data_IF_912421458085
#
_entry.id   IF_912421458085
#
_cell.length_a   1.000
_cell.length_b   1.000
_cell.length_c   1.000
_cell.angle_alpha   90.00
_cell.angle_beta   90.00
_cell.angle_gamma   90.00
#
_symmetry.space_group_name_H-M   'P 1'
#
loop_
_entity.id
_entity.type
_entity.pdbx_description
1 polymer ?
#
# COMPACT_ATOMS: atom_id res chain seq x y z
N UNK A 1 11.38 -15.88 -1.17
CA UNK A 1 11.08 -17.50 -1.18
C UNK A 1 9.54 -17.21 0.40
N UNK A 2 8.37 -16.46 0.16
CA UNK A 2 7.47 -16.35 1.29
C UNK A 2 6.93 -17.70 1.29
N UNK A 3 7.04 -18.17 2.35
CA UNK A 3 6.39 -19.29 3.14
C UNK A 3 4.90 -19.00 3.66
N UNK A 4 4.13 -18.15 2.97
CA UNK A 4 2.74 -17.64 3.41
C UNK A 4 2.13 -19.09 3.82
N UNK A 5 1.83 -19.50 5.26
CA UNK A 5 1.26 -20.41 5.89
C UNK A 5 -0.09 -20.77 5.17
N UNK A 6 -0.37 -21.73 5.12
CA UNK A 6 -1.78 -22.65 4.59
C UNK A 6 -2.91 -22.28 4.95
N UNK A 7 -4.06 -21.95 4.47
CA UNK A 7 -4.98 -20.98 4.76
C UNK A 7 -5.56 -22.11 6.35
N UNK A 8 -5.59 -23.06 6.25
CA UNK A 8 -6.26 -24.13 7.13
C UNK A 8 -5.07 -24.37 8.42
N UNK A 9 -3.63 -24.21 8.41
CA UNK A 9 -2.71 -23.71 9.46
C UNK A 9 -2.91 -22.55 9.97
N UNK A 10 -3.14 -21.67 9.52
CA UNK A 10 -3.52 -20.32 10.00
C UNK A 10 -4.93 -19.91 10.16
N UNK A 11 -6.15 -20.54 9.95
CA UNK A 11 -7.07 -20.83 10.84
C UNK A 11 -7.05 -21.32 12.15
N UNK A 12 -6.29 -22.81 12.19
CA UNK A 12 -5.97 -23.19 13.70
C UNK A 12 -4.81 -22.02 14.59
N UNK A 13 -4.22 -21.49 13.96
CA UNK A 13 -3.26 -20.64 14.85
C UNK A 13 -4.10 -19.71 16.02
N UNK A 14 -5.45 -19.43 14.89
CA UNK A 14 -6.21 -18.12 15.49
C UNK A 14 -7.03 -18.71 16.15
N UNK A 15 -8.19 -20.08 15.67
CA UNK A 15 -8.48 -21.06 16.78
C UNK A 15 -7.82 -21.06 18.26
N UNK A 16 -6.82 -21.47 18.26
CA UNK A 16 -5.94 -21.65 19.37
C UNK A 16 -5.74 -19.96 20.22
N UNK A 17 -5.55 -19.24 19.79
CA UNK A 17 -5.57 -17.56 20.19
C UNK A 17 -6.31 -17.37 20.91
N UNK A 18 -7.79 -17.52 20.28
CA UNK A 18 -9.30 -17.11 20.24
C UNK A 18 -9.37 -18.15 21.77
N UNK A 19 -8.85 -19.34 21.88
CA UNK A 19 -8.77 -20.50 23.38
C UNK A 19 -8.28 -20.08 23.96
N UNK A 20 -6.92 -18.65 23.90
CA UNK A 20 -6.30 -18.60 25.39
C UNK A 20 -4.87 -18.83 25.10
N UNK A 21 -4.57 -19.44 24.09
CA UNK A 21 -3.21 -20.35 23.63
C UNK A 21 -2.45 -18.56 22.73
N UNK A 22 -1.99 -17.26 23.77
CA UNK A 22 -1.72 -16.44 22.88
C UNK A 22 -0.18 -16.28 22.63
N UNK A 23 0.63 -17.86 23.12
CA UNK A 23 2.02 -17.57 22.42
C UNK A 23 1.72 -17.93 21.16
N UNK A 24 0.60 -18.60 20.23
CA UNK A 24 0.63 -18.53 19.01
C UNK A 24 0.34 -17.33 18.17
N UNK A 25 0.69 -16.38 18.30
CA UNK A 25 0.52 -14.59 18.35
C UNK A 25 1.36 -14.75 17.50
N UNK A 26 2.75 -15.26 17.85
CA UNK A 26 4.20 -15.37 17.18
C UNK A 26 4.00 -15.80 15.82
N UNK A 27 3.60 -16.82 15.91
CA UNK A 27 3.21 -17.18 14.15
C UNK A 27 2.95 -16.43 13.38
N UNK A 28 1.95 -15.98 13.57
CA UNK A 28 0.87 -14.88 13.18
C UNK A 28 1.88 -13.44 12.61
N UNK A 29 3.09 -12.94 13.53
CA UNK A 29 3.62 -11.87 13.74
C UNK A 29 5.09 -12.35 12.31
N UNK A 30 5.33 -13.51 12.60
CA UNK A 30 6.34 -14.23 11.92
C UNK A 30 5.52 -14.17 10.56
N UNK A 31 4.59 -14.72 10.23
CA UNK A 31 4.86 -15.04 8.96
C UNK A 31 3.80 -13.11 8.01
N UNK A 32 3.63 -12.45 8.99
CA UNK A 32 2.51 -11.36 8.61
C UNK A 32 3.64 -10.08 8.58
N UNK A 33 4.90 -9.98 9.40
CA UNK A 33 5.32 -9.17 9.40
C UNK A 33 5.98 -8.07 8.47
N UNK A 34 6.76 -9.11 7.62
CA UNK A 34 7.78 -8.59 6.09
C UNK A 34 6.84 -8.39 5.63
N UNK A 35 5.28 -9.09 4.94
CA UNK A 35 4.51 -8.66 3.87
C UNK A 35 3.65 -7.14 4.22
N UNK A 36 3.48 -6.78 5.36
CA UNK A 36 2.99 -5.73 5.87
C UNK A 36 4.08 -4.98 5.81
N UNK A 37 4.99 -4.95 6.10
CA UNK A 37 6.30 -4.25 6.26
C UNK A 37 6.29 -3.32 4.88
N UNK A 38 6.46 -4.36 3.90
CA UNK A 38 6.57 -4.20 2.39
C UNK A 38 5.21 -3.05 1.16
N UNK A 39 3.69 -3.75 2.51
CA UNK A 39 2.96 -2.88 1.83
C UNK A 39 3.00 -1.92 2.78
N UNK A 40 2.76 -1.42 3.78
CA UNK A 40 3.16 0.08 4.63
C UNK A 40 4.12 0.93 4.25
N UNK A 41 5.15 0.42 3.83
CA UNK A 41 6.23 1.28 2.63
C UNK A 41 5.78 1.40 1.38
N UNK A 42 5.39 0.82 0.73
CA UNK A 42 4.62 1.46 -0.54
C UNK A 42 3.19 2.08 -0.61
N UNK A 43 2.93 2.42 0.80
CA UNK A 43 1.35 2.99 0.88
C UNK A 43 1.65 4.53 1.32
N UNK A 44 2.00 4.29 2.53
CA UNK A 44 2.99 5.46 3.33
C UNK A 44 4.40 6.53 2.79
N UNK A 45 5.20 5.69 1.92
CA UNK A 45 6.56 6.02 1.33
C UNK A 45 7.05 6.92 2.23
N UNK A 46 7.13 6.14 3.49
CA UNK A 46 8.15 6.43 4.28
C UNK A 46 8.28 5.56 5.35
N UNK A 47 9.58 5.15 5.53
CA UNK A 47 10.27 3.89 6.02
C UNK A 47 9.83 3.78 7.44
N UNK A 48 10.25 4.92 8.11
CA UNK A 48 10.17 4.94 9.57
C UNK A 48 8.69 4.75 10.00
N UNK A 49 7.55 5.65 9.76
CA UNK A 49 6.11 5.41 9.29
C UNK A 49 5.68 4.18 9.77
N UNK A 50 6.25 3.34 7.91
CA UNK A 50 5.65 2.06 7.95
C UNK A 50 6.16 1.23 8.90
N UNK A 51 7.59 1.18 9.39
CA UNK A 51 7.92 0.62 10.71
C UNK A 51 7.15 0.18 12.00
N UNK A 52 6.10 1.76 12.05
CA UNK A 52 5.65 1.85 13.09
C UNK A 52 4.35 1.31 12.85
N UNK A 53 3.76 1.27 11.60
CA UNK A 53 2.79 1.30 11.16
C UNK A 53 2.49 -0.19 11.14
N UNK A 54 3.07 -0.82 11.15
CA UNK A 54 3.61 -2.66 11.13
C UNK A 54 3.13 -2.89 12.31
N UNK A 55 3.47 -2.45 13.52
CA UNK A 55 3.58 -3.08 14.83
C UNK A 55 2.29 -2.72 15.32
N UNK A 56 2.38 -1.39 15.13
CA UNK A 56 0.61 -0.86 15.23
C UNK A 56 -0.66 -1.41 14.74
N UNK A 57 -0.48 -1.95 13.47
CA UNK A 57 -1.26 -2.81 12.97
C UNK A 57 -0.96 -4.35 13.49
N UNK A 58 -0.68 -5.11 13.85
CA UNK A 58 -0.33 -6.40 14.22
C UNK A 58 -0.75 -6.42 16.08
N UNK A 59 -0.51 -5.11 16.58
CA UNK A 59 -1.14 -5.15 17.72
C UNK A 59 -2.49 -4.93 17.69
N UNK A 60 -3.02 -3.74 16.45
CA UNK A 60 -4.84 -4.13 16.60
C UNK A 60 -4.56 -5.14 16.17
N UNK A 61 -4.38 -5.87 15.54
CA UNK A 61 -5.09 -7.28 14.61
C UNK A 61 -5.12 -7.90 15.90
N UNK A 62 -3.84 -8.38 17.23
CA UNK A 62 -3.98 -9.40 17.94
C UNK A 62 -5.25 -8.54 18.87
N UNK A 63 -4.93 -7.27 19.32
CA UNK A 63 -6.39 -6.71 20.28
C UNK A 63 -8.17 -7.22 19.71
N UNK A 64 -7.97 -7.14 18.22
CA UNK A 64 -8.87 -7.66 17.46
C UNK A 64 -9.48 -9.10 17.05
N UNK A 65 -8.28 -9.84 17.40
CA UNK A 65 -8.56 -11.23 16.62
C UNK A 65 -9.58 -12.17 17.35
N UNK A 66 -10.28 -11.79 18.66
CA UNK A 66 -11.46 -12.36 19.05
C UNK A 66 -12.32 -11.81 18.11
N UNK A 67 -12.57 -11.10 17.63
CA UNK A 67 -13.57 -10.98 16.42
C UNK A 67 -13.67 -11.24 15.57
N UNK A 68 -12.79 -11.58 14.91
CA UNK A 68 -12.17 -12.21 13.06
C UNK A 68 -13.12 -13.90 13.21
N UNK A 69 -13.86 -13.74 12.20
CA UNK A 69 -14.58 -15.12 11.99
C UNK A 69 -14.03 -15.29 10.52
N UNK A 70 -13.64 -16.83 10.24
CA UNK A 70 -13.51 -17.09 9.43
C UNK A 70 -14.48 -17.23 7.83
N UNK A 71 -15.18 -16.01 7.91
CA UNK A 71 -16.10 -15.61 6.81
C UNK A 71 -15.69 -14.85 5.31
N UNK A 72 -14.07 -14.48 5.90
CA UNK A 72 -13.21 -13.60 5.19
C UNK A 72 -11.96 -13.88 5.72
N UNK A 73 -10.70 -13.84 4.13
CA UNK A 73 -9.68 -14.49 4.68
C UNK A 73 -8.90 -13.64 5.83
N UNK A 74 -8.25 -14.43 6.37
CA UNK A 74 -7.24 -13.67 7.50
C UNK A 74 -6.40 -12.64 6.86
N UNK A 75 -5.67 -12.68 5.80
CA UNK A 75 -5.09 -12.23 5.03
C UNK A 75 -5.43 -10.69 4.50
N UNK A 76 -6.86 -10.80 4.01
CA UNK A 76 -8.00 -9.55 3.77
C UNK A 76 -8.46 -9.09 4.62
N UNK A 77 -9.02 -9.52 6.07
CA UNK A 77 -8.60 -9.00 7.28
C UNK A 77 -7.85 -8.06 7.79
N UNK A 78 -6.76 -8.67 8.00
CA UNK A 78 -5.72 -8.09 8.37
C UNK A 78 -5.22 -6.79 7.36
N UNK A 79 -5.24 -6.84 5.87
CA UNK A 79 -4.72 -5.67 4.84
C UNK A 79 -5.60 -4.47 5.22
N UNK A 80 -6.34 -4.83 4.94
CA UNK A 80 -7.99 -3.82 5.74
C UNK A 80 -7.68 -3.30 6.97
N UNK A 81 -7.13 -3.74 7.98
CA UNK A 81 -6.54 -2.91 9.34
C UNK A 81 -5.63 -2.36 9.10
N UNK A 82 -4.62 -2.86 8.08
CA UNK A 82 -3.69 -2.10 7.43
C UNK A 82 -3.88 -0.75 6.98
N UNK A 83 -4.51 -1.06 5.87
CA UNK A 83 -5.05 0.18 5.22
C UNK A 83 -5.83 1.30 6.10
N UNK A 84 -6.48 0.85 6.85
CA UNK A 84 -7.50 1.78 7.83
C UNK A 84 -6.31 2.61 8.60
N UNK A 85 -5.36 2.28 9.15
CA UNK A 85 -4.51 2.79 9.54
C UNK A 85 -3.20 3.23 8.75
N UNK A 86 -3.06 3.28 8.17
CA UNK A 86 -2.09 4.03 7.09
C UNK A 86 -2.73 5.23 6.27
N UNK A 87 -4.22 5.22 6.14
CA UNK A 87 -5.17 6.31 5.60
C UNK A 87 -4.97 6.98 6.90
N UNK A 88 -5.28 6.60 8.26
CA UNK A 88 -5.42 7.87 8.76
C UNK A 88 -4.21 8.39 9.46
N UNK A 89 -2.81 7.85 8.95
CA UNK A 89 -1.61 8.40 9.02
C UNK A 89 -1.06 9.55 8.18
N UNK A 90 -1.80 9.17 6.88
CA UNK A 90 -1.49 10.15 5.56
C UNK A 90 -2.70 11.58 5.63
N UNK A 91 -4.28 10.82 6.19
CA UNK A 91 -4.72 12.06 6.98
C UNK A 91 -4.20 13.30 7.74
N UNK A 92 -3.71 12.19 8.63
CA UNK A 92 -3.00 13.45 9.27
C UNK A 92 -1.67 14.22 9.49
N UNK A 93 -0.99 13.60 8.53
CA UNK A 93 0.27 14.34 7.91
C UNK A 93 -0.33 15.46 6.88
N UNK A 94 -1.51 15.10 5.77
CA UNK A 94 -1.93 15.63 5.19
C UNK A 94 -2.32 17.28 6.01
N UNK A 95 -3.26 16.90 6.84
CA UNK A 95 -3.65 17.81 7.75
C UNK A 95 -2.57 18.95 8.80
N UNK A 96 -1.54 18.20 9.47
CA UNK A 96 -0.54 18.55 9.44
C UNK A 96 0.70 19.70 8.68
N UNK A 97 1.02 19.09 7.16
CA UNK A 97 0.85 20.06 6.32
C UNK A 97 0.89 20.90 6.01
N UNK A 98 -1.18 21.45 6.20
CA UNK A 98 -1.93 22.33 5.60
C UNK A 98 -1.69 23.47 6.82
N UNK A 99 -1.50 22.75 8.46
CA UNK A 99 -1.09 23.49 9.50
C UNK A 99 -0.19 24.39 9.04
N UNK A 100 0.80 23.55 8.79
CA UNK A 100 2.46 23.60 9.05
C UNK A 100 2.36 25.19 7.37
N UNK A 101 1.88 24.96 6.12
CA UNK A 101 1.34 26.00 5.39
C UNK A 101 1.17 27.68 5.96
N UNK A 102 0.41 27.56 7.39
CA UNK A 102 -0.15 28.79 7.19
C UNK A 102 1.24 29.36 8.39
N UNK A 103 1.89 28.82 8.92
CA UNK A 103 2.96 29.38 9.99
C UNK A 103 4.08 29.31 9.58
N UNK A 104 4.00 28.68 8.24
CA UNK A 104 5.50 28.99 7.08
C UNK A 104 5.12 28.31 5.92
N UNK A 105 5.15 29.43 4.76
CA UNK A 105 5.03 29.25 3.69
C UNK A 105 6.13 29.10 3.32
N UNK A 106 6.69 27.99 3.11
CA UNK A 106 7.60 27.36 2.11
C UNK A 106 7.60 26.53 0.92
N UNK A 107 8.26 26.55 -0.10
CA UNK A 107 7.59 26.36 -1.60
C UNK A 107 7.53 25.18 -1.75
N UNK A 108 6.98 24.72 -2.94
CA UNK A 108 6.41 23.61 -3.48
C UNK A 108 7.41 22.66 -3.47
N UNK A 109 7.93 22.28 -2.65
CA UNK A 109 8.54 21.00 -2.54
C UNK A 109 8.12 19.51 -3.31
N UNK A 110 8.51 18.39 -3.46
CA UNK A 110 7.80 17.43 -3.43
C UNK A 110 7.56 16.92 -2.27
N UNK A 111 6.26 16.52 -2.10
CA UNK A 111 6.19 15.68 -0.92
C UNK A 111 7.25 14.23 -1.03
N UNK A 112 7.43 13.77 0.40
CA UNK A 112 8.05 12.76 0.62
C UNK A 112 7.88 11.42 0.26
N UNK A 113 6.55 11.86 0.03
CA UNK A 113 5.70 10.44 -0.72
C UNK A 113 6.40 10.41 -2.53
N UNK A 114 6.49 11.28 -2.56
CA UNK A 114 7.06 11.62 -4.15
C UNK A 114 8.25 11.59 -4.48
N UNK A 115 9.31 11.86 -3.69
CA UNK A 115 10.77 11.62 -3.69
C UNK A 115 10.81 10.26 -3.28
N UNK A 116 10.52 9.23 -2.02
CA UNK A 116 10.50 7.98 -2.40
C UNK A 116 9.85 7.41 -3.24
N UNK A 117 8.86 7.56 -4.30
CA UNK A 117 8.42 7.22 -4.96
C UNK A 117 9.33 6.92 -6.87
N UNK A 118 9.81 8.19 -6.93
CA UNK A 118 11.69 8.93 -7.90
C UNK A 118 12.32 7.59 -7.40
N UNK A 119 12.63 7.35 -5.93
CA UNK A 119 13.21 6.64 -5.52
C UNK A 119 13.47 5.21 -5.89
N UNK A 120 12.12 4.53 -5.77
CA UNK A 120 11.63 3.47 -5.50
C UNK A 120 10.92 2.46 -7.22
N UNK A 121 10.62 3.67 -8.10
CA UNK A 121 10.03 3.25 -9.54
C UNK A 121 10.88 4.11 -10.50
N UNK A 122 10.46 3.15 -11.85
CA UNK A 122 10.83 4.59 -12.94
C UNK A 122 9.98 5.67 -12.79
N UNK A 123 10.20 6.17 -13.14
CA UNK A 123 9.73 7.86 -13.63
C UNK A 123 8.52 7.79 -13.74
N UNK A 124 8.10 7.18 -15.25
CA UNK A 124 6.73 6.93 -15.35
C UNK A 124 5.86 6.57 -14.51
N UNK A 125 6.29 5.75 -13.77
CA UNK A 125 5.41 4.80 -12.70
C UNK A 125 5.39 5.42 -12.16
N UNK A 126 6.57 5.92 -11.03
CA UNK A 126 6.34 7.17 -10.37
C UNK A 126 5.16 7.94 -10.62
N UNK A 127 5.68 9.05 -11.68
CA UNK A 127 4.72 9.99 -12.00
C UNK A 127 2.83 9.24 -12.20
N UNK A 128 2.68 8.10 -12.82
CA UNK A 128 1.59 7.47 -13.03
C UNK A 128 0.74 7.51 -11.68
N UNK A 129 1.84 6.64 -10.42
CA UNK A 129 1.14 6.73 -8.86
C UNK A 129 1.10 7.96 -8.41
N UNK A 130 1.46 8.92 -8.55
CA UNK A 130 1.21 10.18 -8.25
C UNK A 130 0.01 11.05 -8.58
N UNK A 131 -0.60 10.39 -9.81
CA UNK A 131 -2.00 10.80 -10.03
C UNK A 131 -2.63 10.06 -9.70
N UNK A 132 -2.70 8.43 -8.83
CA UNK A 132 -3.44 7.94 -8.40
C UNK A 132 -4.16 8.58 -7.23
N UNK A 133 -5.49 8.47 -7.02
CA UNK A 133 -6.24 8.55 -5.42
C UNK A 133 -5.50 7.59 -4.42
N UNK A 134 -5.47 7.81 -3.59
CA UNK A 134 -5.02 6.67 -2.23
C UNK A 134 -6.00 5.53 -2.39
N UNK A 135 -7.20 5.27 -2.76
CA UNK A 135 -8.02 4.12 -2.86
C UNK A 135 -7.60 3.40 -4.35
N UNK A 136 -7.00 4.42 -5.16
CA UNK A 136 -6.88 3.36 -6.50
C UNK A 136 -5.32 2.98 -6.56
N UNK A 137 -4.20 3.90 -5.21
CA UNK A 137 -3.27 3.26 -4.89
C UNK A 137 -3.32 1.47 -4.33
N UNK A 138 -3.49 2.09 -3.38
CA UNK A 138 -4.04 0.73 -2.54
C UNK A 138 -4.22 -0.33 -3.40
N UNK A 139 -5.15 0.03 -4.22
CA UNK A 139 -5.71 -1.43 -5.25
C UNK A 139 -4.78 -1.87 -6.13
N UNK A 140 -3.65 -0.91 -6.52
CA UNK A 140 -2.56 -1.17 -7.21
C UNK A 140 -1.40 -2.15 -6.22
N UNK A 141 -1.88 -1.83 -5.04
CA UNK A 141 -0.22 -2.09 -4.36
C UNK A 141 -0.91 -3.70 -4.41
N UNK A 142 -1.97 -4.11 -4.06
CA UNK A 142 -2.68 -4.81 -3.44
C UNK A 142 -2.25 -5.96 -4.59
N UNK A 143 -3.02 -5.47 -5.63
CA UNK A 143 -2.77 -6.28 -6.86
C UNK A 143 -1.67 -6.87 -7.66
N UNK A 144 -0.54 -5.88 -7.93
CA UNK A 144 0.29 -6.49 -8.05
C UNK A 144 1.62 -6.84 -7.35
N UNK A 145 1.87 -6.03 -6.15
CA UNK A 145 2.94 -6.51 -5.47
C UNK A 145 2.53 -7.45 -4.28
N UNK A 146 1.36 -7.35 -3.57
CA UNK A 146 1.01 -8.28 -2.33
C UNK A 146 0.01 -9.64 -3.37
N UNK A 147 0.23 -10.08 -4.88
CA UNK A 147 -0.62 -10.90 -5.67
C UNK A 147 -1.92 -11.17 -5.21
N UNK A 148 -2.52 -10.16 -4.34
CA UNK A 148 -4.00 -10.39 -3.90
C UNK A 148 -5.50 -10.79 -5.47
N UNK A 149 -5.35 -11.86 -5.33
CA UNK A 149 -6.88 -12.61 -6.24
C UNK A 149 -8.23 -11.22 -6.00
N UNK A 150 -9.18 -11.18 -7.14
CA UNK A 150 -10.11 -10.51 -7.59
C UNK A 150 -10.62 -10.45 -6.29
N UNK A 151 -11.30 -11.64 -5.48
CA UNK A 151 -11.84 -12.28 -4.84
C UNK A 151 -11.47 -11.69 -3.14
N UNK A 152 -10.05 -11.94 -3.04
CA UNK A 152 -9.38 -11.35 -1.70
C UNK A 152 -9.59 -9.37 -2.01
N UNK A 153 -9.47 -8.86 -3.44
CA UNK A 153 -9.74 -7.52 -3.41
C UNK A 153 -11.00 -6.69 -2.76
N UNK A 154 -11.80 -7.71 -3.44
CA UNK A 154 -13.17 -7.10 -3.21
C UNK A 154 -13.75 -8.25 -2.30
N UNK A 155 -12.87 -8.76 -1.07
CA UNK A 155 -13.15 -8.89 0.30
C UNK A 155 -12.48 -7.54 1.25
N UNK A 156 -11.33 -7.07 0.70
CA UNK A 156 -10.70 -6.44 2.27
C UNK A 156 -11.58 -4.79 1.64
N UNK A 157 -11.82 -4.37 0.26
CA UNK A 157 -12.35 -3.38 -0.18
C UNK A 157 -13.73 -3.03 -0.16
N UNK A 158 -14.41 -4.46 0.44
CA UNK A 158 -15.92 -4.66 1.00
C UNK A 158 -16.69 -3.86 -0.89
N UNK A 159 -16.43 -4.57 -1.88
CA UNK A 159 -16.95 -3.77 -2.86
C UNK A 159 -17.61 -5.59 -3.59
N UNK A 160 -18.39 -5.24 -4.76
CA UNK A 160 -18.84 -6.18 -5.92
C UNK A 160 -17.95 -6.50 -6.82
N UNK A 161 -17.54 -7.40 -7.32
CA UNK A 161 -16.57 -8.05 -8.49
C UNK A 161 -17.30 -6.96 -9.34
N UNK A 162 -18.08 -6.77 -9.72
CA UNK A 162 -18.29 -5.88 -11.09
C UNK A 162 -18.13 -4.35 -10.62
N UNK A 163 -18.09 -3.84 -9.31
CA UNK A 163 -17.33 -2.54 -9.45
C UNK A 163 -16.12 -2.47 -9.00
N UNK A 164 -15.31 -3.76 -8.65
CA UNK A 164 -13.84 -3.92 -8.39
C UNK A 164 -13.32 -4.04 -9.78
N UNK A 165 -14.21 -4.80 -10.79
CA UNK A 165 -13.44 -4.84 -12.56
C UNK A 165 -13.55 -3.37 -12.88
N UNK A 166 -14.70 -2.70 -12.60
CA UNK A 166 -15.14 -1.35 -13.68
C UNK A 166 -13.87 -0.35 -12.96
N UNK A 167 -13.43 -0.51 -11.48
CA UNK A 167 -12.54 0.20 -10.51
C UNK A 167 -10.55 0.00 -11.34
N UNK A 168 -10.35 -1.28 -11.50
CA UNK A 168 -9.03 -1.56 -12.28
C UNK A 168 -9.18 -1.22 -13.17
N UNK A 169 -9.93 -1.18 -14.17
CA UNK A 169 -9.94 -0.60 -15.57
C UNK A 169 -9.62 0.57 -16.09
N UNK A 170 -10.40 1.04 -14.91
CA UNK A 170 -10.11 2.75 -15.03
C UNK A 170 -8.84 3.14 -14.27
N UNK A 171 -8.52 2.35 -13.41
CA UNK A 171 -6.74 2.83 -12.99
C UNK A 171 -5.90 2.19 -14.05
N UNK A 172 -6.20 1.03 -14.58
CA UNK A 172 -5.36 0.75 -15.90
C UNK A 172 -5.10 1.53 -16.96
N UNK A 173 -6.21 2.36 -17.58
CA UNK A 173 -6.09 3.27 -18.54
C UNK A 173 -5.45 4.53 -17.69
N UNK A 174 -5.72 4.91 -16.63
CA UNK A 174 -4.90 5.99 -16.14
C UNK A 174 -3.97 6.08 -15.81
N UNK A 175 -3.36 5.02 -15.29
CA UNK A 175 -1.33 4.40 -15.11
C UNK A 175 -0.92 4.65 -17.15
N UNK A 176 -1.69 3.93 -17.71
CA UNK A 176 -1.07 3.54 -19.28
C UNK A 176 -0.72 5.00 -20.20
N UNK A 177 -2.47 5.65 -19.84
CA UNK A 177 -2.19 7.27 -20.11
C UNK A 177 -0.83 7.85 -19.50
N UNK A 178 -0.36 7.81 -18.62
CA UNK A 178 0.68 8.97 -17.68
C UNK A 178 1.93 8.21 -18.17
N UNK A 179 1.88 6.85 -18.36
CA UNK A 179 3.25 6.40 -18.74
C UNK A 179 3.66 6.47 -20.03
N UNK A 180 2.42 6.43 -21.09
CA UNK A 180 2.28 6.62 -22.57
C UNK A 180 3.22 8.31 -23.00
N UNK A 181 2.42 9.12 -21.95
CA UNK A 181 3.22 11.19 -22.25
C UNK A 181 4.06 10.87 -21.78
N UNK A 182 4.63 10.15 -20.80
CA UNK A 182 5.88 10.45 -20.44
C UNK A 182 7.40 9.86 -20.98
N UNK A 183 6.41 8.47 -21.85
CA UNK A 183 7.59 8.13 -23.17
C UNK A 183 8.17 8.73 -23.72
N UNK A 184 6.74 9.67 -24.31
CA UNK A 184 6.19 10.48 -25.62
C UNK A 184 7.19 12.25 -25.01
N UNK A 185 7.30 12.27 -23.82
CA UNK A 185 7.89 13.63 -23.44
C UNK A 185 9.30 13.48 -23.53
N UNK A 186 9.77 11.75 -23.17
CA UNK A 186 11.96 11.44 -23.17
C UNK A 186 11.55 11.45 -24.63
N UNK A 187 11.27 11.17 -25.52
CA UNK A 187 11.65 10.98 -26.83
C UNK A 187 11.82 12.60 -27.49
N UNK A 188 11.08 13.65 -26.67
CA UNK A 188 11.05 15.09 -27.26
C UNK A 188 11.84 15.86 -26.90
N UNK A 189 12.23 15.46 -25.97
CA UNK A 189 13.87 16.20 -25.40
C UNK A 189 14.61 16.17 -26.18
N UNK A 190 15.00 16.89 -26.68
CA UNK A 190 16.37 17.16 -28.06
C UNK A 190 17.31 16.38 -27.35
N UNK A 191 18.27 15.75 -28.03
CA UNK A 191 19.50 14.94 -27.75
C UNK A 191 20.56 16.34 -28.46
N UNK A 192 20.25 17.76 -28.07
CA UNK A 192 20.93 19.27 -27.74
C UNK A 192 21.82 19.57 -27.11
N UNK A 193 22.66 18.52 -25.50
CA UNK A 193 23.15 18.72 -25.08
C UNK A 193 24.18 18.08 -24.31
N UNK A 194 24.82 17.02 -25.95
CA UNK A 194 26.06 15.95 -26.27
C UNK A 194 26.79 16.85 -27.52
N UNK A 195 26.75 17.91 -27.73
CA UNK A 195 28.39 18.16 -28.82
C UNK A 195 28.94 19.16 -27.88
N UNK A 196 29.52 18.69 -26.91
CA UNK A 196 30.70 19.69 -26.55
C UNK A 196 32.08 19.71 -26.66
N UNK A 197 32.52 20.14 -27.68
CA UNK A 197 34.13 19.82 -28.58
C UNK A 197 33.90 19.48 -30.07
N UNK A 198 34.38 20.80 -30.70
CA UNK A 198 35.88 21.56 -30.02
C UNK A 198 35.94 23.18 -30.31
#
# INVERSE_FOLDING_TARGET
MSNSPDNKELEEWIADIQQGDTGRYALIVAAFQQPMYRYCCRLLANRQDAEDAVQDVLVKAYQSIHRYKPTVHFSAWLYRIAYNHCLNLLRRRRLHRQVMRIFRPETVAASPEQELDALLYKPSLAAALSRLSLEERNLLILRVFEEKSYEELSEILKITPNALNKRMARIKKKVKLVMESEEEEQWNEPQSAMNTKI
#
